data_IF_154076567344
#
_entry.id   IF_154076567344
#
_cell.length_a   1.000
_cell.length_b   1.000
_cell.length_c   1.000
_cell.angle_alpha   90.00
_cell.angle_beta   90.00
_cell.angle_gamma   90.00
#
_symmetry.space_group_name_H-M   'P 1'
#
loop_
_entity.id
_entity.type
_entity.pdbx_description
1 polymer ?
#
# COMPACT_ATOMS: atom_id res chain seq x y z
N UNK A 1 4.82 -25.40 9.26
CA UNK A 1 3.91 -25.07 7.91
C UNK A 1 4.09 -23.50 7.40
N UNK A 2 4.35 -22.37 8.35
CA UNK A 2 4.97 -21.14 7.91
C UNK A 2 6.30 -21.11 8.01
N UNK A 3 7.15 -21.85 8.54
CA UNK A 3 8.89 -21.81 8.17
C UNK A 3 9.11 -22.42 7.03
N UNK A 4 8.20 -23.55 6.62
CA UNK A 4 8.69 -24.19 5.47
C UNK A 4 7.61 -23.04 4.15
N UNK A 5 7.13 -22.56 4.52
CA UNK A 5 6.39 -21.59 3.26
C UNK A 5 7.55 -20.38 3.42
N UNK A 6 7.70 -19.79 4.28
CA UNK A 6 8.85 -18.80 4.41
C UNK A 6 10.48 -19.21 3.61
N UNK A 7 10.77 -20.18 3.86
CA UNK A 7 12.09 -21.10 3.30
C UNK A 7 12.03 -21.44 1.97
N UNK A 8 10.46 -21.90 1.43
CA UNK A 8 10.26 -22.22 -0.03
C UNK A 8 9.76 -20.58 -0.85
N UNK A 9 9.61 -19.76 -0.21
CA UNK A 9 9.45 -18.75 -0.80
C UNK A 9 11.14 -17.95 -0.89
N UNK A 10 11.67 -18.31 0.43
CA UNK A 10 13.33 -17.64 -0.15
C UNK A 10 14.06 -18.89 -0.90
N UNK A 11 13.57 -19.69 -0.86
CA UNK A 11 14.00 -20.47 -2.31
C UNK A 11 13.67 -20.27 -3.39
N UNK A 12 12.59 -19.82 -3.71
CA UNK A 12 11.54 -19.23 -5.05
C UNK A 12 12.45 -17.95 -5.67
N UNK A 13 12.16 -16.83 -4.29
CA UNK A 13 12.89 -15.93 -4.38
C UNK A 13 14.32 -15.52 -5.01
N UNK A 14 15.28 -16.27 -4.38
CA UNK A 14 16.65 -16.46 -4.55
C UNK A 14 16.61 -16.66 -6.45
N UNK A 15 16.04 -17.61 -7.02
CA UNK A 15 16.04 -18.54 -8.41
C UNK A 15 15.18 -17.36 -9.28
N UNK A 16 14.27 -16.83 -8.57
CA UNK A 16 13.93 -15.64 -9.22
C UNK A 16 14.79 -14.62 -9.20
N UNK A 17 15.43 -14.06 -8.17
CA UNK A 17 16.80 -12.84 -8.76
C UNK A 17 17.68 -12.83 -9.62
N UNK A 18 17.74 -14.49 -9.59
CA UNK A 18 18.81 -14.90 -10.69
C UNK A 18 18.21 -14.26 -12.17
N UNK A 19 17.35 -14.00 -12.67
CA UNK A 19 16.66 -14.13 -14.10
C UNK A 19 17.25 -12.13 -14.12
N UNK A 20 17.79 -11.81 -13.21
CA UNK A 20 18.44 -10.32 -13.18
C UNK A 20 19.42 -9.99 -13.22
N UNK A 21 20.01 -9.00 -13.85
CA UNK A 21 20.91 -8.94 -14.45
C UNK A 21 21.98 -8.72 -12.69
N UNK A 22 23.22 -8.44 -12.65
CA UNK A 22 23.65 -7.80 -11.82
C UNK A 22 23.95 -6.33 -11.44
N UNK A 23 23.41 -6.09 -10.86
CA UNK A 23 23.00 -4.73 -10.59
C UNK A 23 22.19 -3.86 -10.95
N UNK A 24 20.91 -4.41 -11.66
CA UNK A 24 19.71 -3.92 -12.14
C UNK A 24 19.00 -3.74 -11.38
N UNK A 25 18.24 -2.92 -10.89
CA UNK A 25 17.56 -1.99 -9.97
C UNK A 25 15.89 -2.09 -10.11
N UNK A 26 15.14 -2.70 -9.31
CA UNK A 26 13.57 -3.14 -9.27
C UNK A 26 12.96 -2.33 -8.51
N UNK A 27 11.88 -1.81 -8.90
CA UNK A 27 10.86 -1.70 -7.93
C UNK A 27 9.69 -2.55 -6.88
N UNK A 28 9.78 -2.24 -6.23
CA UNK A 28 8.89 -3.09 -5.33
C UNK A 28 7.11 -2.30 -5.07
N UNK A 29 6.02 -2.93 -5.58
CA UNK A 29 4.97 -2.70 -4.88
C UNK A 29 4.72 -3.91 -3.72
N UNK A 30 4.51 -3.49 -2.04
CA UNK A 30 4.38 -3.90 -1.51
C UNK A 30 2.69 -4.35 -1.13
N UNK A 31 1.85 -5.64 -1.14
CA UNK A 31 0.15 -5.61 -0.41
C UNK A 31 0.56 -5.73 0.92
N UNK A 32 -0.53 -6.30 1.17
CA UNK A 32 -1.43 -6.35 2.74
C UNK A 32 -0.96 -7.39 3.11
N UNK A 33 -1.11 -8.26 2.04
CA UNK A 33 -0.11 -9.86 2.65
C UNK A 33 0.93 -9.53 3.78
N UNK A 34 2.08 -8.90 3.25
CA UNK A 34 2.77 -8.48 4.10
C UNK A 34 2.77 -7.93 5.08
N UNK A 35 1.51 -7.03 5.28
CA UNK A 35 1.35 -5.96 6.47
C UNK A 35 0.82 -7.40 7.76
N UNK A 36 -0.07 -8.72 6.90
CA UNK A 36 -0.61 -9.68 8.03
C UNK A 36 0.56 -10.27 8.46
N UNK A 37 1.85 -10.64 7.69
CA UNK A 37 2.91 -11.63 7.76
C UNK A 37 3.47 -10.33 8.93
N UNK A 38 3.39 -9.23 9.07
CA UNK A 38 4.28 -8.39 10.22
C UNK A 38 3.32 -8.02 11.63
N UNK A 39 2.30 -8.64 11.20
CA UNK A 39 1.33 -8.03 12.54
C UNK A 39 -0.07 -7.13 11.99
N UNK A 40 0.17 -6.54 11.06
CA UNK A 40 -1.21 -5.56 10.67
C UNK A 40 -2.11 -5.98 9.97
N UNK A 41 -3.37 -5.31 9.72
CA UNK A 41 -4.83 -5.88 9.10
C UNK A 41 -4.26 -5.64 7.79
N UNK A 42 -4.94 -6.46 7.12
CA UNK A 42 -5.13 -6.83 5.72
C UNK A 42 -6.14 -5.26 5.61
N UNK A 43 -6.34 -4.88 4.27
CA UNK A 43 -7.89 -3.74 3.91
C UNK A 43 -8.61 -4.42 3.75
N UNK A 44 -8.98 -5.65 3.54
CA UNK A 44 -10.02 -6.76 3.64
C UNK A 44 -10.92 -6.69 5.53
N UNK A 45 -10.04 -7.09 6.09
CA UNK A 45 -10.16 -7.43 7.71
C UNK A 45 -10.29 -5.39 8.24
N UNK A 46 -9.73 -4.62 7.84
CA UNK A 46 -10.02 -3.23 8.12
C UNK A 46 -11.38 -3.16 7.33
N UNK A 47 -11.94 -3.34 6.46
CA UNK A 47 -12.87 -2.88 5.85
C UNK A 47 -14.19 -4.22 6.38
N UNK A 48 -14.47 -5.53 6.88
CA UNK A 48 -14.89 -5.95 7.76
C UNK A 48 -15.38 -5.01 9.06
N UNK A 49 -14.28 -4.93 9.86
CA UNK A 49 -14.48 -4.09 11.04
C UNK A 49 -15.28 -2.61 11.31
N UNK A 50 -14.92 -1.96 9.90
CA UNK A 50 -16.12 -1.11 9.50
C UNK A 50 -17.18 -1.18 9.68
N UNK A 51 -17.37 -2.23 8.33
CA UNK A 51 -18.61 -3.13 8.16
C UNK A 51 -19.68 -3.27 9.45
N UNK A 52 -18.55 -4.00 10.53
CA UNK A 52 -19.27 -4.35 11.82
C UNK A 52 -20.37 -3.20 12.26
N UNK A 53 -19.48 -2.12 12.32
CA UNK A 53 -20.19 -0.43 12.62
C UNK A 53 -21.44 -0.30 12.53
N UNK A 54 -21.86 -0.91 10.80
CA UNK A 54 -22.53 -0.10 9.63
C UNK A 54 -24.07 -0.54 10.28
N UNK A 55 -24.86 0.30 10.36
CA UNK A 55 -26.47 -0.59 10.91
C UNK A 55 -27.20 -1.13 9.65
N UNK A 56 -27.84 -2.41 10.05
CA UNK A 56 -28.29 -3.61 9.14
C UNK A 56 -28.70 -2.79 7.90
N UNK A 57 -29.70 -1.86 8.06
CA UNK A 57 -30.46 -1.47 6.83
C UNK A 57 -29.33 -0.57 5.84
N UNK A 58 -28.29 -0.08 5.94
CA UNK A 58 -27.27 0.73 5.49
C UNK A 58 -26.34 -0.29 4.67
N UNK A 59 -26.21 -2.01 5.42
CA UNK A 59 -25.06 -2.72 4.76
C UNK A 59 -25.73 -3.09 3.36
N UNK A 60 -27.01 -3.37 3.17
CA UNK A 60 -27.68 -3.74 1.91
C UNK A 60 -26.81 -2.66 0.25
N UNK A 61 -26.47 -1.64 0.72
CA UNK A 61 -25.61 -0.41 -0.04
C UNK A 61 -24.44 -0.95 -0.75
N UNK A 62 -24.08 -1.78 0.34
CA UNK A 62 -22.59 -2.50 -0.21
C UNK A 62 -22.31 -3.24 -1.29
N UNK A 63 -21.90 -3.02 -2.82
CA UNK A 63 -22.26 -3.85 -3.50
C UNK A 63 -20.58 -4.75 -3.16
N UNK A 64 -19.61 -4.03 -3.11
CA UNK A 64 -18.00 -5.12 -2.87
C UNK A 64 -17.92 -4.59 -1.86
N UNK A 65 -17.67 -5.96 -0.39
CA UNK A 65 -17.72 -5.74 0.94
C UNK A 65 -15.69 -5.75 0.72
N UNK A 66 -14.95 -6.28 -0.14
CA UNK A 66 -13.63 -6.02 -0.49
C UNK A 66 -13.05 -5.21 -0.68
N UNK A 67 -14.42 -3.90 -0.87
CA UNK A 67 -13.53 -2.49 -1.03
C UNK A 67 -13.43 -1.80 0.23
N UNK A 68 -12.50 -1.58 0.82
CA UNK A 68 -12.37 -0.62 2.03
C UNK A 68 -13.12 0.86 1.93
N UNK A 69 -12.95 1.51 0.65
CA UNK A 69 -12.76 2.67 0.09
C UNK A 69 -14.99 3.01 0.05
N UNK A 70 -15.42 1.53 -0.59
CA UNK A 70 -16.96 2.00 -0.79
C UNK A 70 -17.91 1.88 0.96
N UNK A 71 -17.10 0.57 1.49
CA UNK A 71 -17.50 0.41 3.00
C UNK A 71 -16.89 1.65 4.04
N UNK A 72 -15.71 2.28 3.88
CA UNK A 72 -15.99 3.53 4.48
C UNK A 72 -16.64 4.72 4.03
N UNK A 73 -16.73 4.80 2.76
CA UNK A 73 -17.75 5.71 2.26
C UNK A 73 -19.16 5.85 2.79
N UNK A 74 -19.72 4.39 2.56
CA UNK A 74 -20.88 4.41 3.29
C UNK A 74 -21.29 4.17 5.08
N UNK A 75 -20.28 4.52 5.79
CA UNK A 75 -19.67 4.33 6.99
C UNK A 75 -20.21 5.98 7.24
N UNK A 76 -19.83 6.43 6.45
CA UNK A 76 -19.52 8.10 6.43
C UNK A 76 -20.89 8.66 6.39
N UNK A 77 -21.32 8.08 5.29
CA UNK A 77 -22.97 8.45 4.91
C UNK A 77 -23.88 7.95 5.68
N UNK A 78 -23.70 6.92 6.21
CA UNK A 78 -24.84 6.12 6.98
C UNK A 78 -25.00 6.30 8.52
N UNK A 79 -23.91 6.69 9.01
CA UNK A 79 -23.93 6.58 10.49
C UNK A 79 -23.49 8.10 10.94
N UNK A 80 -23.84 9.34 10.16
CA UNK A 80 -23.83 10.31 10.42
C UNK A 80 -22.69 10.86 11.72
N UNK A 81 -21.57 9.91 11.25
CA UNK A 81 -20.19 9.74 12.08
C UNK A 81 -19.36 10.70 10.84
N UNK A 82 -18.39 11.92 11.84
CA UNK A 82 -17.39 12.64 11.19
C UNK A 82 -16.19 11.63 10.36
N UNK A 83 -15.43 11.86 9.38
CA UNK A 83 -14.47 11.71 8.90
C UNK A 83 -13.42 11.21 9.82
N UNK A 84 -13.41 12.19 11.45
CA UNK A 84 -12.38 11.97 12.43
C UNK A 84 -13.33 10.46 13.14
N UNK A 85 -14.02 10.18 13.82
CA UNK A 85 -15.20 8.73 13.90
C UNK A 85 -14.21 7.18 13.42
N UNK A 86 -14.11 7.46 12.32
CA UNK A 86 -13.92 6.93 11.15
C UNK A 86 -12.32 6.27 11.30
N UNK A 87 -12.07 6.95 11.55
CA UNK A 87 -10.31 7.10 11.65
C UNK A 87 -9.92 6.63 13.31
N UNK A 88 -10.67 7.15 13.62
CA UNK A 88 -10.07 6.80 15.66
C UNK A 88 -10.96 5.33 15.45
N UNK A 89 -11.91 4.65 15.13
CA UNK A 89 -12.11 3.11 14.76
C UNK A 89 -11.24 2.58 13.95
N UNK A 90 -10.91 2.92 12.97
CA UNK A 90 -9.33 2.24 12.71
C UNK A 90 -7.69 2.19 13.53
N UNK A 91 -7.77 3.67 13.93
CA UNK A 91 -6.70 3.85 14.57
C UNK A 91 -6.69 2.35 15.60
N UNK A 92 -7.67 2.06 16.35
CA UNK A 92 -8.12 1.76 16.91
C UNK A 92 -7.25 0.01 17.16
N UNK A 93 -7.55 -0.42 15.98
CA UNK A 93 -7.38 -1.66 15.24
C UNK A 93 -5.86 -1.86 15.03
N UNK A 94 -4.81 -0.59 14.57
CA UNK A 94 -3.46 -0.47 14.69
C UNK A 94 -3.14 -0.72 15.69
N UNK A 95 -3.76 0.17 16.74
CA UNK A 95 -3.00 0.40 18.49
C UNK A 95 -3.09 -1.12 18.93
N UNK A 96 -3.50 -2.07 18.46
CA UNK A 96 -3.67 -3.42 19.05
C UNK A 96 -2.87 -4.43 18.81
N UNK A 97 -1.73 -3.49 17.59
CA UNK A 97 -0.80 -4.51 16.78
C UNK A 97 0.52 -4.13 17.32
N UNK A 98 1.41 -5.22 17.31
CA UNK A 98 2.48 -5.14 17.60
C UNK A 98 3.55 -5.81 16.55
N UNK A 99 4.74 -5.44 16.21
CA UNK A 99 5.69 -5.78 15.03
C UNK A 99 5.72 -7.33 15.60
N UNK A 100 5.99 -7.85 14.16
CA UNK A 100 6.43 -9.71 14.57
C UNK A 100 7.09 -9.60 12.82
N UNK A 101 8.23 -10.73 12.81
CA UNK A 101 8.31 -11.32 11.69
C UNK A 101 9.62 -9.97 10.82
N UNK A 102 9.75 -8.32 11.19
CA UNK A 102 9.96 -7.74 10.65
C UNK A 102 11.30 -7.89 9.92
N UNK A 103 11.74 -9.11 10.12
CA UNK A 103 13.11 -9.50 9.51
C UNK A 103 13.05 -9.66 7.67
N UNK A 104 11.80 -10.08 7.07
CA UNK A 104 11.36 -9.77 6.05
C UNK A 104 11.66 -8.43 5.22
N UNK A 105 11.35 -7.47 5.69
CA UNK A 105 11.40 -6.63 5.56
C UNK A 105 12.93 -6.20 5.29
N UNK A 106 13.97 -6.82 6.59
CA UNK A 106 14.92 -6.28 6.55
C UNK A 106 16.12 -6.85 5.97
N UNK A 107 15.49 -8.07 4.58
CA UNK A 107 16.12 -8.72 3.68
C UNK A 107 15.50 -7.81 2.19
N UNK A 108 14.66 -7.43 2.41
CA UNK A 108 14.37 -6.52 1.09
C UNK A 108 15.34 -5.41 1.10
N UNK A 109 15.67 -4.49 2.53
CA UNK A 109 16.35 -3.36 2.28
C UNK A 109 17.81 -3.60 1.96
N UNK A 110 18.34 -4.32 2.75
CA UNK A 110 19.72 -5.17 2.67
C UNK A 110 20.12 -5.87 1.11
N UNK A 111 18.97 -6.39 0.62
CA UNK A 111 19.30 -7.05 -1.00
C UNK A 111 19.75 -6.13 -1.83
N UNK A 112 19.50 -5.08 -1.63
CA UNK A 112 20.12 -3.95 -2.58
C UNK A 112 19.99 -3.75 -4.00
N UNK A 113 18.80 -4.49 -4.42
CA UNK A 113 17.38 -4.44 -5.52
C UNK A 113 17.06 -3.66 -6.07
N UNK A 114 16.04 -2.66 -4.51
CA UNK A 114 14.95 -2.20 -4.91
C UNK A 114 15.66 -0.72 -4.15
N UNK A 115 15.21 0.26 -5.63
CA UNK A 115 15.07 1.60 -5.84
C UNK A 115 14.05 2.49 -4.81
N UNK A 116 13.06 1.51 -5.69
CA UNK A 116 11.70 2.22 -5.10
C UNK A 116 10.65 1.56 -4.61
N UNK A 117 9.88 1.62 -3.61
CA UNK A 117 9.00 0.64 -3.03
C UNK A 117 7.89 1.36 -2.92
N UNK A 118 6.78 0.93 -2.90
CA UNK A 118 5.12 1.14 -3.34
C UNK A 118 4.38 0.32 -2.61
N UNK A 119 3.29 1.32 -1.86
CA UNK A 119 2.29 0.51 -1.16
C UNK A 119 1.20 1.39 -0.86
N UNK A 120 0.11 0.52 -0.69
CA UNK A 120 -1.51 1.09 -0.18
C UNK A 120 -1.84 0.93 1.08
N UNK A 121 -0.87 0.45 2.07
CA UNK A 121 -0.81 0.03 3.23
C UNK A 121 -0.94 1.32 4.18
N UNK A 122 -1.75 1.52 5.47
CA UNK A 122 -1.48 2.64 6.21
C UNK A 122 -0.81 2.71 7.00
N UNK A 123 -0.24 1.44 8.21
CA UNK A 123 0.81 0.92 8.98
C UNK A 123 2.25 1.84 8.59
N UNK A 124 2.36 2.46 9.85
CA UNK A 124 3.78 3.13 9.74
C UNK A 124 5.08 2.13 10.24
N UNK A 125 5.06 1.06 10.18
CA UNK A 125 6.27 0.05 10.54
C UNK A 125 7.56 0.28 9.63
N UNK A 126 7.53 0.21 8.83
CA UNK A 126 8.62 0.79 7.37
C UNK A 126 9.63 2.13 8.11
N UNK A 127 8.68 3.01 8.24
CA UNK A 127 9.28 4.11 8.70
C UNK A 127 9.32 4.70 10.05
N UNK A 128 9.12 3.81 10.75
CA UNK A 128 9.65 3.68 11.90
C UNK A 128 11.23 2.99 12.05
N UNK A 129 10.93 1.51 11.50
CA UNK A 129 11.98 0.56 12.09
C UNK A 129 12.91 0.81 10.63
N UNK A 130 13.20 1.66 9.68
CA UNK A 130 13.76 1.48 8.47
C UNK A 130 13.64 3.04 8.15
N UNK A 131 13.84 4.31 9.24
CA UNK A 131 13.71 5.39 9.09
C UNK A 131 15.24 5.77 8.44
N UNK A 132 16.48 5.85 8.20
CA UNK A 132 17.32 5.67 7.89
C UNK A 132 18.07 4.90 6.47
N UNK A 133 16.93 4.18 6.14
CA UNK A 133 17.10 3.35 4.75
C UNK A 133 16.21 3.73 3.96
N UNK A 134 15.13 4.73 4.47
CA UNK A 134 13.90 4.74 3.58
C UNK A 134 13.93 6.62 3.55
N UNK A 135 13.29 7.53 2.18
CA UNK A 135 13.00 8.40 2.50
C UNK A 135 11.11 8.24 1.99
N UNK A 136 10.58 8.69 2.61
CA UNK A 136 8.79 8.23 2.33
C UNK A 136 8.55 9.59 1.63
N UNK A 137 7.55 9.09 1.39
CA UNK A 137 6.99 9.76 0.21
C UNK A 137 5.16 9.51 0.35
N UNK A 138 4.38 10.80 0.39
CA UNK A 138 3.39 10.74 0.63
C UNK A 138 2.37 11.97 -0.15
N UNK A 139 1.21 11.60 -0.68
CA UNK A 139 0.61 12.79 -1.08
C UNK A 139 0.34 13.95 -1.07
N UNK A 140 0.65 14.39 0.50
CA UNK A 140 0.42 15.34 1.40
C UNK A 140 2.10 16.34 0.64
N UNK A 141 2.83 15.13 1.25
CA UNK A 141 5.00 15.46 1.01
C UNK A 141 5.07 14.55 0.03
N UNK A 142 5.32 14.50 -1.14
CA UNK A 142 6.15 14.74 -1.92
C UNK A 142 7.25 14.13 -1.60
N UNK A 143 8.89 13.56 -1.40
CA UNK A 143 10.03 13.63 -1.38
C UNK A 143 10.86 14.08 -2.09
N UNK A 144 11.65 15.29 -1.78
CA UNK A 144 12.19 15.98 -2.89
C UNK A 144 13.05 14.95 -3.71
N UNK A 145 14.28 14.67 -2.61
CA UNK A 145 15.82 13.92 -2.94
C UNK A 145 15.54 12.55 -1.86
N UNK A 146 16.15 11.56 -2.24
CA UNK A 146 16.54 10.50 -1.58
C UNK A 146 17.55 9.65 -1.33
N UNK A 147 18.95 10.48 -1.34
CA UNK A 147 20.26 10.23 -1.69
C UNK A 147 20.55 9.26 -0.97
N UNK A 148 21.01 8.11 -1.32
CA UNK A 148 21.29 6.90 -0.54
C UNK A 148 20.13 5.77 0.30
N UNK A 149 18.97 6.19 -0.16
CA UNK A 149 17.86 5.87 0.54
C UNK A 149 17.22 5.22 -0.62
N UNK A 150 16.13 4.21 -0.41
CA UNK A 150 14.82 4.00 -0.64
C UNK A 150 13.94 5.09 -0.61
N UNK A 151 13.25 5.17 -2.04
CA UNK A 151 11.61 6.12 -2.37
C UNK A 151 10.98 5.12 -1.66
N UNK A 152 10.28 5.28 -0.76
CA UNK A 152 8.97 4.70 -0.08
C UNK A 152 7.70 5.46 -0.41
N UNK A 153 6.81 5.29 -1.61
CA UNK A 153 5.49 5.99 -1.37
C UNK A 153 4.90 4.99 -1.09
N UNK A 154 3.77 5.91 -0.27
CA UNK A 154 2.66 5.02 0.76
C UNK A 154 1.39 5.96 -0.22
N UNK A 155 0.71 5.39 -1.23
CA UNK A 155 -0.26 6.03 -1.93
C UNK A 155 -1.43 6.69 -0.85
N UNK A 156 -1.75 5.44 -0.55
CA UNK A 156 -3.09 6.07 0.67
C UNK A 156 -2.63 6.90 1.93
N UNK A 157 -1.80 7.09 1.99
CA UNK A 157 -1.20 7.92 3.25
C UNK A 157 -0.63 7.27 4.35
N UNK A 158 -0.85 7.11 5.32
CA UNK A 158 -0.49 6.70 6.74
C UNK A 158 -1.87 7.10 7.80
N UNK A 159 -1.87 6.01 8.32
CA UNK A 159 -3.08 5.85 9.67
C UNK A 159 -2.88 6.89 10.57
N UNK A 160 -1.83 7.19 11.05
CA UNK A 160 -1.52 8.27 12.15
C UNK A 160 -1.40 9.90 11.96
N UNK A 161 -1.63 10.12 10.51
CA UNK A 161 -1.39 11.48 9.86
C UNK A 161 -3.57 11.43 9.37
N UNK A 162 -4.14 12.01 10.21
CA UNK A 162 -5.95 12.57 9.42
C UNK A 162 -5.59 13.36 8.33
N UNK A 163 -4.82 14.19 7.64
CA UNK A 163 -4.57 15.20 6.75
C UNK A 163 -4.31 14.44 5.64
N UNK A 164 -3.32 13.99 5.32
CA UNK A 164 -2.86 12.62 4.59
C UNK A 164 -3.41 11.02 4.71
N UNK A 165 -4.64 11.06 4.58
CA UNK A 165 -5.31 9.25 4.83
C UNK A 165 -6.54 9.77 4.19
N UNK A 166 -6.44 8.81 3.47
CA UNK A 166 -7.22 8.40 2.34
C UNK A 166 -8.03 6.99 2.26
N UNK A 167 -8.88 7.24 2.63
CA UNK A 167 -9.87 5.84 2.93
C UNK A 167 -10.90 5.88 1.98
N UNK A 168 -11.75 6.89 1.99
CA UNK A 168 -13.04 6.88 1.05
C UNK A 168 -13.09 7.02 -0.24
N UNK A 169 -14.02 6.03 -1.16
CA UNK A 169 -14.25 6.45 -2.39
C UNK A 169 -14.29 7.92 -3.11
N UNK A 170 -14.63 8.80 -2.11
CA UNK A 170 -14.66 10.14 -2.74
C UNK A 170 -12.86 10.42 -2.18
N UNK A 171 -12.27 10.11 -1.12
CA UNK A 171 -10.93 10.76 -1.02
C UNK A 171 -9.97 10.07 -2.05
N UNK A 172 -10.39 8.76 -2.13
CA UNK A 172 -9.61 8.13 -3.72
C UNK A 172 -10.07 8.74 -5.19
N UNK A 173 -11.23 9.68 -5.45
CA UNK A 173 -10.97 10.37 -6.17
C UNK A 173 -11.40 11.39 -6.28
N UNK A 174 -10.71 12.15 -5.52
CA UNK A 174 -9.79 13.25 -4.94
C UNK A 174 -8.36 13.50 -5.14
N UNK A 175 -7.80 12.26 -4.89
CA UNK A 175 -6.33 11.94 -4.73
C UNK A 175 -6.23 12.11 -6.36
N UNK A 176 -7.22 11.46 -7.23
CA UNK A 176 -6.92 11.36 -8.79
C UNK A 176 -7.24 12.48 -10.03
N UNK A 177 -7.78 13.33 -9.42
CA UNK A 177 -8.28 14.72 -9.93
C UNK A 177 -7.85 15.71 -9.52
N UNK A 178 -7.56 16.07 -8.18
CA UNK A 178 -7.10 17.25 -8.09
C UNK A 178 -5.65 17.56 -7.82
N UNK A 179 -5.19 18.50 -8.53
CA UNK A 179 -3.62 19.65 -9.02
C UNK A 179 -2.78 19.13 -8.28
N UNK A 180 -2.98 19.37 -6.67
CA UNK A 180 -2.69 19.42 -5.75
C UNK A 180 -1.51 18.29 -5.29
N UNK A 181 -2.47 16.89 -5.83
CA UNK A 181 -1.52 15.49 -5.79
C UNK A 181 -0.69 15.21 -6.79
N UNK A 182 -0.95 15.81 -8.15
CA UNK A 182 -0.11 16.04 -9.37
C UNK A 182 0.97 16.00 -9.52
N UNK A 183 2.02 16.60 -8.66
CA UNK A 183 3.07 16.47 -8.50
C UNK A 183 3.62 15.07 -7.58
N UNK A 184 2.61 14.38 -6.85
CA UNK A 184 3.09 13.29 -6.20
C UNK A 184 2.89 11.95 -7.18
N UNK A 185 1.75 11.86 -7.91
CA UNK A 185 1.58 11.37 -8.19
C UNK A 185 2.55 10.96 -10.09
N UNK A 186 2.89 12.12 -10.63
CA UNK A 186 3.97 11.87 -11.59
C UNK A 186 5.68 11.33 -11.24
N UNK A 187 5.52 11.82 -9.85
CA UNK A 187 6.88 11.32 -9.70
C UNK A 187 6.92 9.90 -9.30
N UNK A 188 5.82 9.39 -9.05
CA UNK A 188 5.53 7.93 -8.56
C UNK A 188 5.19 6.97 -9.79
N UNK A 189 4.95 7.71 -10.78
CA UNK A 189 4.54 7.08 -12.10
C UNK A 189 5.95 7.19 -12.90
N UNK A 190 6.87 7.87 -13.24
CA UNK A 190 7.92 8.34 -13.44
C UNK A 190 8.62 7.01 -12.76
N UNK A 191 8.74 6.16 -11.63
CA UNK A 191 8.98 5.52 -11.24
C UNK A 191 8.81 4.37 -11.37
N UNK A 192 7.77 3.51 -11.12
CA UNK A 192 7.06 2.71 -11.77
C UNK A 192 7.08 2.42 -13.56
N UNK A 193 7.22 3.29 -14.28
CA UNK A 193 7.93 3.23 -15.47
C UNK A 193 8.80 2.68 -15.98
N UNK A 194 9.97 3.27 -14.88
CA UNK A 194 11.39 3.80 -14.89
C UNK A 194 12.37 2.53 -15.00
N UNK A 195 11.63 1.10 -14.32
CA UNK A 195 12.39 -0.12 -13.73
C UNK A 195 10.85 -1.20 -14.08
N UNK A 196 11.62 -2.97 -13.66
CA UNK A 196 10.59 -3.44 -13.81
C UNK A 196 9.80 -3.68 -12.24
N UNK A 197 8.60 -3.83 -12.08
CA UNK A 197 8.20 -3.69 -10.90
C UNK A 197 7.97 -5.00 -10.38
N UNK A 198 8.38 -5.69 -8.97
CA UNK A 198 7.45 -6.75 -8.67
C UNK A 198 6.22 -6.38 -7.72
N UNK A 199 5.00 -7.01 -7.53
CA UNK A 199 3.99 -7.12 -6.77
C UNK A 199 4.14 -8.16 -6.03
N UNK A 200 4.76 -7.86 -4.74
CA UNK A 200 4.99 -8.87 -3.72
C UNK A 200 3.28 -8.53 -2.54
N UNK A 201 2.58 -10.04 -2.64
CA UNK A 201 1.97 -10.26 -1.77
C UNK A 201 0.25 -8.96 -1.28
N UNK A 202 0.45 -8.39 -2.95
CA UNK A 202 -0.89 -8.12 -3.55
C UNK A 202 -2.06 -8.66 -3.36
N UNK A 203 -3.40 -8.63 -3.20
CA UNK A 203 -4.71 -8.82 -3.48
C UNK A 203 -4.86 -8.55 -5.11
N UNK A 204 -4.80 -9.17 -6.00
CA UNK A 204 -5.49 -8.97 -7.58
C UNK A 204 -6.90 -8.82 -7.32
N UNK A 205 -7.66 -9.57 -5.91
CA UNK A 205 -8.92 -9.40 -6.25
C UNK A 205 -9.94 -7.67 -5.64
N UNK A 206 -8.67 -7.51 -4.54
CA UNK A 206 -9.13 -6.23 -4.18
C UNK A 206 -9.52 -4.92 -5.04
N UNK A 207 -10.80 -4.33 -5.25
CA UNK A 207 -11.11 -3.55 -6.53
C UNK A 207 -10.55 -2.38 -6.17
N UNK A 208 -10.49 -1.74 -4.76
CA UNK A 208 -9.31 -0.37 -4.40
C UNK A 208 -8.09 -0.51 -4.94
N UNK A 209 -7.19 -1.76 -4.96
CA UNK A 209 -5.81 -1.78 -5.70
C UNK A 209 -5.77 -2.11 -7.56
N UNK A 210 -6.90 -2.41 -8.02
CA UNK A 210 -6.98 -2.77 -9.24
C UNK A 210 -7.60 -1.19 -10.22
N UNK A 211 -8.13 -0.94 -9.34
CA UNK A 211 -8.82 1.03 -9.55
C UNK A 211 -7.21 1.40 -9.06
N UNK A 212 -6.64 1.69 -8.26
CA UNK A 212 -5.74 2.65 -8.40
C UNK A 212 -4.41 2.38 -9.25
N UNK A 213 -4.21 0.62 -9.36
CA UNK A 213 -3.41 0.35 -10.97
C UNK A 213 -3.92 1.03 -12.06
N UNK A 214 -4.50 0.58 -12.29
CA UNK A 214 -5.86 1.67 -13.82
C UNK A 214 -5.45 2.43 -13.68
N UNK A 215 -5.35 3.49 -12.86
CA UNK A 215 -5.25 4.72 -12.50
C UNK A 215 -3.68 5.26 -13.01
N UNK A 216 -2.72 4.89 -12.01
CA UNK A 216 -1.28 4.12 -12.13
C UNK A 216 -0.89 4.14 -13.81
N UNK A 217 -1.32 3.15 -14.53
CA UNK A 217 -0.84 2.91 -15.22
C UNK A 217 -1.71 3.28 -16.43
N UNK A 218 -2.97 4.20 -16.88
CA UNK A 218 -3.48 4.77 -17.58
C UNK A 218 -2.72 5.83 -18.78
N UNK A 219 -2.27 6.38 -17.67
CA UNK A 219 -1.27 7.56 -18.42
C UNK A 219 -0.05 7.55 -19.18
N UNK A 220 0.26 6.27 -19.59
CA UNK A 220 1.46 5.84 -20.26
C UNK A 220 0.89 5.16 -21.18
N UNK A 221 1.21 5.43 -22.67
CA UNK A 221 0.76 5.02 -23.89
C UNK A 221 1.95 3.74 -24.18
N UNK A 222 2.91 3.92 -23.56
CA UNK A 222 4.09 3.27 -24.46
C UNK A 222 5.05 2.61 -22.98
N UNK A 223 4.18 1.74 -21.53
CA UNK A 223 5.17 1.20 -20.55
C UNK A 223 5.78 -0.04 -21.13
N UNK A 224 6.73 -0.47 -21.78
CA UNK A 224 7.17 -1.82 -21.84
C UNK A 224 7.96 -2.39 -20.54
N UNK A 225 7.91 -1.86 -19.23
CA UNK A 225 8.73 -2.79 -18.13
C UNK A 225 7.86 -3.60 -17.65
N UNK A 226 8.47 -4.80 -17.83
CA UNK A 226 7.67 -6.15 -17.11
C UNK A 226 7.64 -5.66 -15.23
N UNK A 227 6.35 -6.73 -15.96
CA UNK A 227 5.36 -6.68 -13.94
C UNK A 227 5.42 -7.86 -13.37
N UNK A 228 5.73 -8.30 -12.43
CA UNK A 228 6.24 -9.74 -12.17
C UNK A 228 5.07 -9.74 -11.15
N UNK A 229 4.20 -10.65 -10.57
CA UNK A 229 3.24 -10.74 -9.03
C UNK A 229 4.18 -12.15 -8.48
N UNK A 230 3.79 -11.98 -7.16
CA UNK A 230 4.75 -12.88 -6.40
C UNK A 230 3.70 -13.43 -5.25
#
# INVERSE_FOLDING_TARGET
MIEQLINKVGDTMNNFFDKFEKNQKLNLFTGDFLSKITGYPTRLEIAESVLSDIKQSAKGYIKNINSLAETSQIYLDAVINSKKGLIKHIREIFDLKHHKNVEIYSDIFNSGYFESIFTMNYDVMIEQLFTNLVAVSTPLKPAKSSEGKIRFYKIMGTIYNSEDLFLTSQDIRKLKVLEFYKEFFNNLKSELTSRPTIFLGVDLKDPDFLNMLDFLLSMEKNNEQPVYVV
#
